data_IF_231297048057
#
_entry.id   IF_231297048057
#
_cell.length_a   1.000
_cell.length_b   1.000
_cell.length_c   1.000
_cell.angle_alpha   90.00
_cell.angle_beta   90.00
_cell.angle_gamma   90.00
#
_symmetry.space_group_name_H-M   'P 1'
#
loop_
_entity.id
_entity.type
_entity.pdbx_description
1 polymer ?
#
# COMPACT_ATOMS: atom_id res chain seq x y z
N UNK A 1 9.65 36.23 21.74
CA UNK A 1 9.96 38.02 21.01
C UNK A 1 10.46 38.07 19.53
N UNK A 2 9.63 38.64 19.03
CA UNK A 2 10.07 38.73 17.10
C UNK A 2 10.89 39.09 16.86
N UNK A 3 11.87 39.79 17.69
CA UNK A 3 12.90 40.62 16.76
C UNK A 3 13.82 39.82 15.73
N UNK A 4 13.82 40.33 14.56
CA UNK A 4 15.02 39.75 13.70
C UNK A 4 16.87 39.69 13.94
N UNK A 5 17.59 40.95 14.72
CA UNK A 5 18.37 41.31 15.38
C UNK A 5 18.22 41.50 16.77
N UNK A 6 19.50 41.48 17.13
CA UNK A 6 19.76 42.02 18.86
C UNK A 6 19.58 44.21 18.19
N UNK A 7 20.31 44.39 17.31
CA UNK A 7 20.19 45.59 16.80
C UNK A 7 18.85 46.38 16.70
N UNK A 8 17.99 45.83 16.19
CA UNK A 8 17.01 46.39 16.49
C UNK A 8 15.95 46.46 17.86
N UNK A 9 16.66 45.80 18.86
CA UNK A 9 16.31 46.25 20.33
C UNK A 9 17.13 48.04 20.64
N UNK A 10 16.12 48.53 20.48
CA UNK A 10 16.50 50.65 20.83
C UNK A 10 16.13 50.53 22.51
N UNK A 11 15.81 49.53 23.14
CA UNK A 11 15.54 49.57 24.61
C UNK A 11 16.55 48.76 25.16
N UNK A 12 16.97 49.26 26.30
CA UNK A 12 18.41 48.28 26.70
C UNK A 12 17.43 47.18 27.81
N UNK A 13 16.23 47.30 28.15
CA UNK A 13 15.15 46.40 29.03
C UNK A 13 15.17 45.35 28.09
N UNK A 14 14.74 45.47 27.08
CA UNK A 14 14.30 44.37 25.73
C UNK A 14 15.79 43.77 25.41
N UNK A 15 16.59 44.11 25.25
CA UNK A 15 17.85 43.99 25.09
C UNK A 15 18.62 42.77 26.39
N UNK A 16 18.48 43.16 27.82
CA UNK A 16 18.73 42.40 28.69
C UNK A 16 17.89 41.03 29.02
N UNK A 17 16.80 41.42 28.39
CA UNK A 17 15.48 40.38 28.40
C UNK A 17 15.84 39.54 27.41
N UNK A 18 16.42 39.20 26.43
CA UNK A 18 16.83 38.52 25.69
C UNK A 18 18.41 37.81 25.66
N UNK A 19 18.95 38.87 26.67
CA UNK A 19 20.19 37.61 27.06
C UNK A 19 19.93 37.00 27.89
N UNK A 20 18.70 37.38 28.91
CA UNK A 20 18.59 36.51 29.89
C UNK A 20 17.90 35.35 29.45
N UNK A 21 16.60 35.12 28.56
CA UNK A 21 16.27 34.71 28.01
C UNK A 21 17.49 33.34 26.88
N UNK A 22 18.35 33.89 26.67
CA UNK A 22 19.33 32.66 25.78
C UNK A 22 20.68 32.68 26.85
N UNK A 23 20.47 33.20 27.87
CA UNK A 23 21.29 32.51 29.26
C UNK A 23 20.81 31.42 30.01
N UNK A 24 19.16 31.30 30.07
CA UNK A 24 18.83 30.75 30.90
C UNK A 24 18.45 29.07 29.49
N UNK A 25 18.61 29.41 28.55
CA UNK A 25 18.44 27.98 27.55
C UNK A 25 20.05 27.32 27.41
N UNK A 26 20.85 28.59 27.66
CA UNK A 26 22.30 27.64 27.66
C UNK A 26 22.47 27.29 29.03
N UNK A 27 22.07 28.03 30.06
CA UNK A 27 22.71 27.19 31.56
C UNK A 27 21.85 26.02 31.90
N UNK A 28 20.84 25.39 31.00
CA UNK A 28 20.65 23.61 30.87
C UNK A 28 21.49 22.84 30.22
N UNK A 29 22.31 23.73 29.20
CA UNK A 29 23.33 22.13 28.70
C UNK A 29 22.77 22.35 26.71
N UNK A 30 23.74 21.63 26.16
CA UNK A 30 23.33 21.33 25.07
C UNK A 30 22.04 21.06 24.14
N UNK A 31 20.71 20.20 25.52
CA UNK A 31 19.59 19.60 24.94
C UNK A 31 18.73 20.96 25.19
N UNK A 32 18.59 21.76 25.70
CA UNK A 32 18.35 23.10 25.41
C UNK A 32 18.39 23.70 24.54
N UNK A 33 19.40 24.03 24.40
CA UNK A 33 19.85 24.73 22.99
C UNK A 33 19.38 24.03 21.86
N UNK A 34 19.72 22.89 21.96
CA UNK A 34 18.90 22.16 20.75
C UNK A 34 17.16 22.16 20.72
N UNK A 35 16.54 22.30 21.78
CA UNK A 35 15.46 22.22 21.38
C UNK A 35 14.84 23.50 21.48
N UNK A 36 15.40 24.61 21.51
CA UNK A 36 14.90 26.37 21.44
C UNK A 36 15.54 26.07 19.82
N UNK A 37 16.60 25.21 19.47
CA UNK A 37 16.79 25.68 17.77
C UNK A 37 15.74 24.66 16.93
N UNK A 38 15.53 23.62 17.08
CA UNK A 38 14.53 23.02 16.79
C UNK A 38 13.06 23.55 16.51
N UNK A 39 12.83 24.47 17.50
CA UNK A 39 11.81 25.03 18.16
C UNK A 39 11.95 26.60 17.18
N UNK A 40 12.63 27.05 16.97
CA UNK A 40 12.81 28.36 15.82
C UNK A 40 12.58 27.69 14.38
N UNK A 41 13.40 26.71 13.81
CA UNK A 41 13.23 25.74 12.31
C UNK A 41 11.81 25.40 12.51
N UNK A 42 11.02 24.90 13.46
CA UNK A 42 9.89 24.84 13.58
C UNK A 42 8.76 25.92 13.06
N UNK A 43 9.21 27.34 13.59
CA UNK A 43 8.26 28.37 13.43
C UNK A 43 8.55 29.13 12.24
N UNK A 44 10.09 28.86 11.31
CA UNK A 44 10.09 29.65 10.25
C UNK A 44 9.21 29.33 8.88
N UNK A 45 9.00 30.57 8.31
CA UNK A 45 7.77 30.67 7.38
C UNK A 45 8.22 29.92 6.27
N UNK A 46 6.95 29.93 6.10
CA UNK A 46 6.62 28.97 4.50
C UNK A 46 8.12 29.62 3.58
N UNK A 47 8.25 30.01 3.36
CA UNK A 47 9.36 31.64 2.59
C UNK A 47 10.53 31.39 3.17
N UNK A 48 10.78 30.75 4.40
CA UNK A 48 12.30 30.53 5.13
C UNK A 48 12.63 29.10 4.91
N UNK A 49 12.89 28.78 3.38
CA UNK A 49 13.47 27.37 3.42
C UNK A 49 14.85 27.00 3.29
N UNK A 50 15.50 28.07 3.80
CA UNK A 50 17.36 28.54 3.93
C UNK A 50 17.54 28.24 5.33
N UNK A 51 18.64 27.03 5.85
CA UNK A 51 18.95 27.36 7.43
C UNK A 51 19.10 29.07 7.84
N UNK A 52 19.77 29.80 6.65
CA UNK A 52 20.20 30.85 7.13
C UNK A 52 19.13 31.86 7.45
N UNK A 53 18.34 31.95 6.87
CA UNK A 53 16.76 32.40 7.04
C UNK A 53 16.16 32.12 8.20
N UNK A 54 16.24 30.97 8.65
CA UNK A 54 15.49 30.55 9.73
C UNK A 54 16.42 31.26 11.00
N UNK A 55 17.61 30.72 10.81
CA UNK A 55 18.32 31.25 12.37
C UNK A 55 19.02 32.72 12.15
N UNK A 56 18.64 33.09 11.14
CA UNK A 56 19.05 35.05 10.70
C UNK A 56 20.60 34.96 11.44
N UNK A 57 21.04 35.97 12.26
CA UNK A 57 21.60 36.84 12.64
C UNK A 57 22.66 36.19 13.50
N UNK A 58 22.30 34.63 13.81
CA UNK A 58 22.86 33.60 14.47
C UNK A 58 23.04 32.61 13.72
N UNK A 59 22.68 32.35 12.35
CA UNK A 59 24.23 31.64 11.77
C UNK A 59 24.96 32.29 10.88
N UNK A 60 24.59 33.51 10.52
CA UNK A 60 25.73 34.75 9.96
C UNK A 60 27.05 35.07 11.12
N UNK A 61 26.56 35.18 12.22
CA UNK A 61 27.71 35.44 13.14
C UNK A 61 28.52 34.21 13.29
N UNK A 62 27.90 32.68 14.06
CA UNK A 62 28.61 31.54 13.65
C UNK A 62 29.67 31.31 12.33
N UNK A 63 28.80 31.86 11.17
CA UNK A 63 29.59 31.68 10.13
C UNK A 63 30.53 32.71 9.64
N UNK A 64 30.80 33.73 10.64
CA UNK A 64 32.15 34.70 10.44
C UNK A 64 32.84 33.94 10.41
N UNK A 65 34.34 34.28 9.37
CA UNK A 65 35.76 33.83 9.51
C UNK A 65 36.51 34.04 10.91
N UNK A 66 36.66 35.20 11.72
CA UNK A 66 36.96 35.38 12.89
C UNK A 66 36.15 34.91 14.35
N UNK A 67 35.53 33.99 13.68
CA UNK A 67 34.63 33.05 14.94
C UNK A 67 35.08 31.46 14.62
N UNK A 68 35.53 31.29 13.61
CA UNK A 68 35.87 30.35 13.20
C UNK A 68 37.10 29.60 14.51
N UNK A 69 37.31 29.96 15.37
CA UNK A 69 37.79 29.80 16.84
C UNK A 69 37.42 28.20 17.12
N UNK A 70 38.69 27.69 18.07
CA UNK A 70 37.90 26.38 18.55
C UNK A 70 36.72 26.96 19.69
N UNK A 71 36.96 27.86 20.42
CA UNK A 71 35.84 27.95 21.67
C UNK A 71 34.54 28.15 21.54
N UNK A 72 34.48 29.07 19.70
CA UNK A 72 32.97 28.77 19.24
C UNK A 72 32.38 27.61 18.41
N UNK A 73 33.41 26.42 18.51
CA UNK A 73 33.19 25.07 17.96
C UNK A 73 31.90 24.43 18.26
N UNK A 74 31.80 24.62 19.66
CA UNK A 74 30.31 23.82 19.77
C UNK A 74 29.10 24.22 19.82
N UNK A 75 29.28 25.31 19.99
CA UNK A 75 27.97 26.34 19.48
C UNK A 75 27.60 25.92 17.70
N UNK A 76 28.74 25.94 17.10
CA UNK A 76 28.38 25.65 15.44
C UNK A 76 27.90 24.65 15.27
N UNK A 77 29.04 23.43 16.09
CA UNK A 77 28.55 22.25 15.75
C UNK A 77 26.99 21.49 16.22
N UNK A 78 26.33 22.21 17.35
CA UNK A 78 24.94 22.13 17.78
C UNK A 78 23.97 22.59 16.81
N UNK A 79 24.18 24.32 16.01
CA UNK A 79 23.65 24.65 15.26
C UNK A 79 23.54 23.89 13.78
N UNK A 80 24.87 23.18 13.37
CA UNK A 80 25.18 22.41 12.00
C UNK A 80 24.25 21.25 12.23
N UNK A 81 24.19 20.57 13.36
CA UNK A 81 23.75 19.46 13.56
C UNK A 81 21.84 19.62 13.83
N UNK A 82 21.83 20.49 13.68
CA UNK A 82 19.92 20.76 13.82
C UNK A 82 19.57 21.36 12.39
N UNK A 83 20.69 22.14 11.75
CA UNK A 83 20.40 21.95 10.25
C UNK A 83 20.48 20.52 9.35
N UNK A 84 21.10 19.93 9.85
CA UNK A 84 21.48 18.69 9.07
C UNK A 84 20.15 17.61 9.48
N UNK A 85 20.00 17.94 10.59
CA UNK A 85 18.52 17.19 11.07
C UNK A 85 17.08 17.46 10.81
N UNK A 86 17.17 18.48 9.85
CA UNK A 86 15.83 19.10 9.64
C UNK A 86 15.94 19.73 7.91
N UNK A 87 17.15 19.96 7.21
CA UNK A 87 17.51 20.47 5.60
C UNK A 87 17.88 19.24 5.00
N UNK A 88 17.58 19.01 3.89
CA UNK A 88 18.29 18.41 2.75
C UNK A 88 19.55 18.21 2.66
N UNK A 89 20.26 18.63 3.22
CA UNK A 89 21.94 19.17 2.91
C UNK A 89 22.43 18.34 2.62
N UNK A 90 23.28 18.78 1.00
CA UNK A 90 24.15 17.67 0.23
C UNK A 90 25.44 17.38 0.64
N UNK A 91 25.67 16.39 0.20
CA UNK A 91 26.91 15.69 0.37
C UNK A 91 27.74 16.28 -0.41
N UNK A 92 28.78 17.32 0.40
CA UNK A 92 30.20 18.26 -0.07
C UNK A 92 29.78 19.54 0.37
N UNK A 93 28.48 19.72 0.84
CA UNK A 93 28.00 21.30 1.04
C UNK A 93 28.57 21.37 2.06
N UNK A 94 29.22 22.69 2.31
CA UNK A 94 29.67 23.36 3.33
C UNK A 94 28.54 23.97 4.28
N UNK A 95 28.57 23.52 5.58
CA UNK A 95 27.86 24.29 6.68
C UNK A 95 28.46 24.96 7.81
N UNK A 96 28.59 26.03 8.31
CA UNK A 96 29.42 26.72 9.25
C UNK A 96 30.88 25.94 9.10
N UNK A 97 31.64 26.11 7.72
CA UNK A 97 32.77 25.37 7.89
C UNK A 97 33.03 24.18 7.95
N UNK A 98 31.84 23.10 8.05
CA UNK A 98 32.04 22.14 7.97
C UNK A 98 31.62 21.35 7.02
N UNK A 99 32.70 20.64 5.91
CA UNK A 99 32.03 19.53 4.54
C UNK A 99 30.96 18.17 5.26
N UNK A 100 29.82 18.41 4.65
CA UNK A 100 29.08 17.17 5.01
C UNK A 100 29.37 15.86 4.25
N UNK A 101 29.55 14.76 4.93
CA UNK A 101 30.26 14.09 4.03
C UNK A 101 29.65 13.11 3.64
N UNK A 102 27.85 12.99 3.91
CA UNK A 102 26.69 12.27 3.69
C UNK A 102 25.73 12.95 3.78
N UNK A 103 24.73 12.84 2.72
CA UNK A 103 23.32 13.22 3.02
C UNK A 103 22.96 12.52 4.17
N UNK A 104 21.96 13.11 5.13
CA UNK A 104 20.79 12.43 5.58
C UNK A 104 19.51 12.62 5.47
N UNK A 105 19.19 14.00 4.93
CA UNK A 105 17.53 13.87 4.48
C UNK A 105 18.07 14.06 3.34
N UNK A 106 16.37 13.64 2.47
CA UNK A 106 15.93 14.28 0.99
C UNK A 106 14.90 15.47 1.71
N UNK A 107 14.83 16.16 0.48
CA UNK A 107 13.09 16.29 0.41
C UNK A 107 12.85 15.54 -0.69
N UNK A 108 11.35 15.92 -1.28
CA UNK A 108 10.78 15.36 -2.22
C UNK A 108 11.39 16.22 -3.54
N UNK A 109 12.31 16.84 -4.01
CA UNK A 109 12.49 18.35 -4.99
C UNK A 109 14.17 17.51 -4.69
N UNK A 110 14.93 17.36 -4.04
CA UNK A 110 16.52 16.58 -3.90
C UNK A 110 16.12 15.38 -4.61
N UNK A 111 15.67 14.11 -4.12
CA UNK A 111 15.03 13.24 -4.50
C UNK A 111 14.80 13.08 -5.99
N UNK A 112 13.86 13.11 -5.99
CA UNK A 112 13.75 13.99 -7.90
C UNK A 112 14.62 14.44 -8.95
N UNK A 113 15.44 15.40 -8.14
CA UNK A 113 16.39 15.56 -9.10
C UNK A 113 17.59 14.11 -9.04
N UNK A 114 17.73 13.96 -7.56
CA UNK A 114 19.11 12.67 -7.80
C UNK A 114 18.05 11.77 -8.59
N UNK A 115 17.03 11.50 -8.86
CA UNK A 115 16.76 10.31 -9.92
C UNK A 115 16.29 10.35 -11.01
N UNK A 116 16.33 11.89 -11.22
CA UNK A 116 15.76 12.33 -12.81
C UNK A 116 14.03 12.42 -12.93
N UNK A 117 13.55 12.17 -11.82
CA UNK A 117 12.00 12.21 -12.43
C UNK A 117 11.20 14.21 -11.74
N UNK A 118 10.04 13.83 -12.37
CA UNK A 118 9.52 14.85 -11.93
C UNK A 118 9.32 15.04 -10.48
N UNK A 119 9.10 16.28 -9.70
CA UNK A 119 8.82 16.34 -8.49
C UNK A 119 7.38 15.92 -8.15
N UNK A 120 6.48 15.72 -9.03
CA UNK A 120 5.18 15.39 -8.66
C UNK A 120 5.26 13.90 -8.46
N UNK A 121 6.02 13.40 -9.65
CA UNK A 121 5.83 11.66 -9.89
C UNK A 121 6.57 11.30 -8.81
N UNK A 122 7.77 12.40 -8.10
CA UNK A 122 8.71 11.73 -6.97
C UNK A 122 7.36 11.25 -5.99
N UNK A 123 7.03 12.11 -5.34
CA UNK A 123 5.73 12.48 -4.59
C UNK A 123 4.91 11.20 -4.05
N UNK A 124 4.51 10.79 -5.35
CA UNK A 124 3.49 9.69 -5.35
C UNK A 124 4.35 8.44 -5.27
N UNK A 125 5.73 8.36 -5.97
CA UNK A 125 6.53 7.35 -5.33
C UNK A 125 6.86 7.27 -3.83
N UNK A 126 7.15 8.22 -3.07
CA UNK A 126 7.48 8.19 -2.02
C UNK A 126 6.31 7.96 -0.97
N UNK A 127 4.84 8.34 -0.92
CA UNK A 127 3.88 8.36 -0.63
C UNK A 127 4.02 6.42 -0.47
N UNK A 128 3.58 5.83 -1.74
CA UNK A 128 3.45 4.16 -1.81
C UNK A 128 4.41 3.80 -1.69
N UNK A 129 5.98 4.19 -1.84
CA UNK A 129 6.92 3.29 -0.82
C UNK A 129 7.44 3.50 0.81
N UNK A 130 6.07 4.62 1.39
CA UNK A 130 5.95 4.80 2.67
C UNK A 130 6.77 5.46 3.25
N UNK A 131 7.61 6.44 2.60
CA UNK A 131 8.71 7.24 2.85
C UNK A 131 7.71 8.68 3.46
N UNK A 132 6.96 8.71 2.77
CA UNK A 132 6.04 10.16 2.95
C UNK A 132 4.13 9.87 3.39
N UNK A 133 3.71 10.54 3.99
CA UNK A 133 2.67 10.61 4.29
C UNK A 133 1.68 11.74 3.50
N UNK A 134 0.42 11.40 2.83
CA UNK A 134 -0.54 11.70 1.90
C UNK A 134 -1.12 13.32 2.55
N UNK A 135 -0.24 13.87 3.17
CA UNK A 135 -0.40 15.18 3.95
C UNK A 135 -0.17 16.23 2.49
N UNK A 136 -1.11 17.57 2.26
CA UNK A 136 -0.54 18.70 2.07
C UNK A 136 0.54 19.77 2.45
N UNK A 137 0.48 19.38 4.26
CA UNK A 137 1.44 20.25 4.47
C UNK A 137 2.29 19.23 5.13
N UNK A 138 3.91 19.61 5.44
CA UNK A 138 4.96 20.81 4.78
C UNK A 138 5.11 21.06 3.23
N UNK A 139 5.12 21.63 2.60
CA UNK A 139 5.07 21.85 0.81
C UNK A 139 6.31 20.45 0.52
N UNK A 140 7.05 20.33 -0.39
CA UNK A 140 7.80 19.21 -0.74
C UNK A 140 8.98 19.58 -0.66
N UNK A 141 9.32 20.61 -0.75
CA UNK A 141 10.90 21.71 -0.12
C UNK A 141 11.32 21.06 0.98
N UNK A 142 9.96 21.21 2.12
CA UNK A 142 10.11 20.73 3.43
C UNK A 142 9.74 19.02 4.15
N UNK A 143 9.36 18.17 3.23
CA UNK A 143 8.92 17.15 2.98
C UNK A 143 10.11 16.48 3.17
N UNK A 144 10.72 15.65 4.10
CA UNK A 144 11.70 15.31 4.65
C UNK A 144 12.02 13.80 5.11
N UNK A 145 12.86 13.15 4.09
CA UNK A 145 12.72 11.41 4.80
C UNK A 145 14.73 11.16 4.92
N UNK A 146 14.82 10.07 5.19
CA UNK A 146 16.09 9.43 5.84
C UNK A 146 16.36 9.44 4.35
N UNK A 147 17.79 9.74 4.01
CA UNK A 147 18.37 9.30 2.48
C UNK A 147 18.81 7.75 2.98
N UNK A 148 19.56 7.37 3.69
CA UNK A 148 20.17 6.09 4.52
C UNK A 148 18.62 5.28 4.28
N UNK A 149 17.48 4.95 4.98
CA UNK A 149 16.61 3.79 4.80
C UNK A 149 16.33 4.14 3.80
N UNK A 150 15.84 5.30 3.04
CA UNK A 150 15.34 5.00 1.11
C UNK A 150 16.24 4.72 0.00
N UNK A 151 17.85 5.05 0.44
CA UNK A 151 18.94 4.54 -0.40
C UNK A 151 18.35 3.25 -1.85
N UNK A 152 17.69 2.36 -0.93
CA UNK A 152 17.76 1.09 -2.23
C UNK A 152 16.22 1.45 -3.24
N UNK A 153 15.64 2.07 -2.40
CA UNK A 153 13.99 2.36 -3.16
C UNK A 153 14.63 3.38 -3.81
N UNK A 154 14.91 4.45 -3.69
CA UNK A 154 15.52 5.48 -4.59
C UNK A 154 16.29 5.03 -5.45
N UNK A 155 17.12 4.36 -5.43
CA UNK A 155 18.60 3.50 -6.46
C UNK A 155 17.34 2.36 -7.29
N UNK A 156 16.29 1.63 -6.87
CA UNK A 156 15.35 0.91 -7.94
C UNK A 156 14.82 1.71 -8.91
N UNK A 157 14.28 3.17 -8.44
CA UNK A 157 13.30 4.25 -9.40
C UNK A 157 13.39 4.48 -10.80
N UNK A 158 14.73 4.91 -10.98
CA UNK A 158 15.77 4.58 -12.55
C UNK A 158 16.16 3.38 -13.48
N UNK A 159 15.40 2.08 -12.82
CA UNK A 159 15.70 0.63 -12.83
C UNK A 159 14.41 0.19 -13.45
N UNK A 160 13.23 0.94 -13.19
CA UNK A 160 11.88 0.59 -13.20
C UNK A 160 11.35 0.59 -14.76
N UNK A 161 10.64 -0.74 -15.13
CA UNK A 161 10.26 -1.00 -16.17
C UNK A 161 9.04 -1.03 -16.51
N UNK A 162 8.19 -0.60 -17.45
CA UNK A 162 6.63 -0.80 -18.27
C UNK A 162 6.88 -2.34 -18.46
N UNK A 163 5.33 -2.85 -18.53
CA UNK A 163 4.44 -3.67 -19.24
C UNK A 163 5.28 -4.38 -20.19
N UNK A 164 5.47 -3.30 -20.97
CA UNK A 164 6.18 -4.14 -22.42
C UNK A 164 7.33 -4.36 -22.36
N UNK A 165 8.28 -4.17 -21.87
CA UNK A 165 9.74 -4.29 -21.16
C UNK A 165 9.59 -5.53 -20.59
N UNK A 166 9.05 -5.99 -19.62
CA UNK A 166 8.30 -7.21 -18.69
C UNK A 166 8.19 -8.14 -19.81
N UNK A 167 7.46 -8.19 -20.51
CA UNK A 167 6.94 -9.37 -21.48
C UNK A 167 8.23 -9.19 -22.76
N UNK A 168 8.76 -8.46 -22.93
CA UNK A 168 9.76 -8.75 -23.68
C UNK A 168 11.07 -9.42 -23.11
N UNK A 169 11.23 -8.94 -21.71
CA UNK A 169 12.39 -10.03 -20.97
C UNK A 169 12.41 -10.99 -20.40
N UNK A 170 10.74 -11.60 -20.30
CA UNK A 170 10.35 -12.44 -19.79
C UNK A 170 9.94 -13.56 -21.23
N UNK A 171 9.45 -13.10 -22.08
CA UNK A 171 9.58 -13.80 -23.28
C UNK A 171 7.73 -14.19 -23.41
N UNK A 172 6.90 -13.24 -23.20
CA UNK A 172 5.90 -13.85 -22.53
C UNK A 172 4.62 -12.68 -23.25
N UNK A 173 3.49 -13.18 -23.21
CA UNK A 173 2.95 -12.52 -24.28
C UNK A 173 1.68 -11.22 -23.04
N UNK A 174 1.25 -9.91 -23.48
CA UNK A 174 0.33 -9.21 -22.73
C UNK A 174 -0.81 -10.06 -21.75
N UNK A 175 -1.09 -10.75 -22.34
CA UNK A 175 -2.40 -11.49 -22.08
C UNK A 175 -1.73 -12.54 -20.67
N UNK A 176 -0.39 -13.21 -21.06
CA UNK A 176 0.00 -14.36 -20.01
C UNK A 176 0.69 -13.38 -18.51
N UNK A 177 1.19 -12.04 -18.99
CA UNK A 177 1.52 -11.38 -17.74
C UNK A 177 0.53 -10.28 -16.89
N UNK A 178 -0.42 -10.44 -17.63
CA UNK A 178 -1.61 -9.92 -16.90
C UNK A 178 -2.65 -11.38 -15.78
N UNK A 179 -2.47 -12.08 -17.00
CA UNK A 179 -2.74 -12.79 -15.78
C UNK A 179 -1.65 -13.68 -14.28
N UNK A 180 -0.47 -13.53 -14.66
CA UNK A 180 0.28 -13.09 -13.59
C UNK A 180 0.07 -12.35 -12.66
N UNK A 181 0.21 -11.27 -13.13
CA UNK A 181 -0.46 -9.86 -11.84
C UNK A 181 -1.28 -9.85 -11.33
N UNK A 182 -2.76 -10.44 -12.15
CA UNK A 182 -4.10 -10.47 -11.40
C UNK A 182 -3.59 -12.30 -10.65
N UNK A 183 -2.88 -12.60 -10.53
CA UNK A 183 -2.73 -13.81 -9.76
C UNK A 183 -1.89 -13.81 -8.39
N UNK A 184 -1.64 -12.60 -8.81
CA UNK A 184 -0.48 -12.02 -7.53
C UNK A 184 0.72 -12.46 -7.56
N UNK A 185 1.48 -13.63 -8.48
CA UNK A 185 2.75 -14.12 -8.90
C UNK A 185 4.09 -13.11 -8.78
N UNK A 186 3.43 -12.07 -10.06
CA UNK A 186 4.02 -10.92 -10.33
C UNK A 186 3.18 -9.61 -9.65
N UNK A 187 3.98 -8.87 -8.67
CA UNK A 187 3.45 -7.56 -8.23
C UNK A 187 4.63 -6.13 -8.24
N UNK A 188 3.63 -5.24 -8.84
CA UNK A 188 4.43 -4.13 -9.04
C UNK A 188 5.02 -3.50 -7.95
N UNK A 189 6.43 -3.51 -8.37
CA UNK A 189 7.66 -2.89 -6.69
C UNK A 189 6.73 -1.42 -6.36
N UNK A 190 5.78 -0.53 -7.21
CA UNK A 190 5.05 0.76 -7.30
C UNK A 190 3.73 0.27 -7.16
N UNK A 191 2.74 0.55 -6.21
CA UNK A 191 1.51 0.37 -6.66
C UNK A 191 0.27 1.16 -6.78
N UNK A 192 1.27 2.28 -6.90
CA UNK A 192 0.08 3.16 -7.62
C UNK A 192 -0.35 3.44 -8.92
N UNK A 193 -1.04 2.90 -9.09
CA UNK A 193 -1.47 2.83 -10.72
C UNK A 193 -1.51 4.23 -11.92
N UNK A 194 -1.15 4.96 -11.71
CA UNK A 194 -0.55 6.23 -12.14
C UNK A 194 0.65 6.34 -12.99
N UNK A 195 1.77 5.40 -12.21
CA UNK A 195 2.79 4.93 -12.49
C UNK A 195 3.11 4.19 -13.39
N UNK A 196 3.42 4.57 -15.10
CA UNK A 196 3.56 3.34 -16.16
C UNK A 196 4.55 2.86 -16.01
N UNK A 197 5.76 2.77 -15.39
CA UNK A 197 6.23 1.62 -15.37
C UNK A 197 6.66 1.76 -13.68
N UNK A 198 6.00 0.74 -13.17
CA UNK A 198 6.01 0.37 -11.97
C UNK A 198 6.53 -1.13 -11.21
N UNK A 199 7.27 -1.98 -12.57
CA UNK A 199 8.20 -3.15 -12.53
C UNK A 199 9.66 -2.76 -12.05
N UNK A 200 9.98 -3.83 -11.79
CA UNK A 200 11.85 -4.12 -11.17
C UNK A 200 11.66 -5.74 -12.39
N UNK A 201 12.39 -5.50 -13.36
CA UNK A 201 12.93 -6.25 -14.36
C UNK A 201 13.30 -7.36 -13.77
N UNK A 202 14.14 -7.42 -12.61
CA UNK A 202 14.68 -8.62 -12.25
C UNK A 202 13.68 -9.81 -11.39
N UNK A 203 12.62 -9.09 -11.13
CA UNK A 203 11.40 -9.97 -10.38
C UNK A 203 11.16 -10.93 -11.71
N UNK A 204 10.66 -10.43 -12.66
CA UNK A 204 9.98 -10.71 -14.05
C UNK A 204 11.23 -12.40 -14.49
N UNK A 205 12.83 -12.01 -14.52
CA UNK A 205 13.33 -12.54 -14.69
C UNK A 205 13.95 -13.69 -13.99
N UNK A 206 13.42 -13.61 -12.63
CA UNK A 206 13.41 -14.71 -11.31
C UNK A 206 12.77 -15.67 -11.66
N UNK A 207 11.99 -14.88 -12.00
CA UNK A 207 10.40 -15.95 -11.76
C UNK A 207 10.73 -17.64 -13.14
N UNK A 208 10.96 -16.77 -14.01
CA UNK A 208 11.69 -17.24 -15.34
C UNK A 208 12.50 -18.65 -14.69
N UNK A 209 13.73 -17.86 -14.11
CA UNK A 209 14.80 -18.85 -13.93
C UNK A 209 14.70 -19.99 -12.82
N UNK A 210 13.35 -19.29 -11.93
CA UNK A 210 12.81 -20.41 -10.60
C UNK A 210 12.03 -21.23 -12.07
N UNK A 211 11.35 -21.13 -12.42
CA UNK A 211 9.99 -22.01 -13.67
C UNK A 211 11.47 -22.85 -14.17
N UNK A 212 12.55 -22.43 -14.41
CA UNK A 212 13.25 -23.59 -15.50
C UNK A 212 14.12 -23.90 -14.77
N UNK A 213 14.42 -24.09 -13.22
CA UNK A 213 14.97 -24.72 -12.49
C UNK A 213 14.01 -25.81 -11.81
N UNK A 214 13.17 -25.54 -11.69
CA UNK A 214 12.07 -26.84 -11.39
C UNK A 214 11.18 -27.62 -12.89
N UNK A 215 11.78 -27.12 -14.20
CA UNK A 215 11.58 -27.95 -14.99
C UNK A 215 12.21 -28.94 -15.47
N UNK A 216 11.87 -29.93 -16.44
CA UNK A 216 12.46 -31.14 -17.00
C UNK A 216 12.41 -30.60 -18.02
N UNK A 217 13.13 -31.03 -19.05
CA UNK A 217 13.50 -30.60 -20.65
C UNK A 217 12.54 -32.00 -21.52
N UNK A 218 12.09 -31.27 -22.07
CA UNK A 218 10.66 -32.08 -23.78
C UNK A 218 11.09 -31.66 -24.45
N UNK A 219 11.16 -32.66 -25.23
CA UNK A 219 10.93 -32.67 -27.00
C UNK A 219 10.08 -31.77 -27.45
N UNK A 220 9.56 -31.72 -29.01
CA UNK A 220 9.05 -31.61 -29.60
C UNK A 220 7.59 -31.25 -28.72
N UNK A 221 6.76 -29.96 -28.79
CA UNK A 221 5.12 -30.65 -28.30
C UNK A 221 4.52 -31.46 -28.58
N UNK A 222 4.59 -32.52 -27.61
CA UNK A 222 3.20 -33.94 -27.51
C UNK A 222 2.09 -33.65 -27.23
N UNK A 223 0.94 -34.18 -27.53
CA UNK A 223 -0.37 -34.07 -26.88
C UNK A 223 -0.82 -34.19 -25.56
N UNK A 224 0.65 -34.49 -24.66
CA UNK A 224 0.64 -34.61 -23.21
C UNK A 224 1.04 -33.52 -22.63
N UNK A 225 1.40 -32.47 -22.86
CA UNK A 225 1.79 -31.37 -22.54
C UNK A 225 0.99 -29.98 -23.02
N UNK A 226 0.83 -29.16 -22.16
CA UNK A 226 0.08 -28.14 -22.50
C UNK A 226 0.55 -26.56 -22.23
N UNK A 227 0.68 -25.66 -22.89
CA UNK A 227 0.62 -24.47 -22.29
C UNK A 227 0.12 -24.23 -20.92
N UNK A 228 0.54 -23.46 -20.21
CA UNK A 228 0.08 -22.82 -18.97
C UNK A 228 -1.14 -21.93 -19.10
N UNK A 229 -1.44 -21.40 -19.97
CA UNK A 229 -2.56 -20.68 -20.52
C UNK A 229 -3.56 -21.15 -21.08
N UNK A 230 -3.09 -22.36 -21.64
CA UNK A 230 -3.91 -22.66 -21.99
C UNK A 230 -4.51 -24.16 -21.06
N UNK A 231 -3.87 -24.93 -19.94
CA UNK A 231 -4.17 -25.34 -19.41
C UNK A 231 -4.83 -24.51 -18.32
N UNK A 232 -4.85 -23.30 -17.71
CA UNK A 232 -5.79 -22.64 -17.23
C UNK A 232 -7.35 -22.10 -17.81
N UNK A 233 -7.30 -22.02 -18.59
CA UNK A 233 -8.27 -21.72 -20.28
C UNK A 233 -9.37 -23.29 -19.47
N UNK A 234 -8.63 -24.24 -19.60
CA UNK A 234 -9.17 -25.76 -20.20
C UNK A 234 -10.21 -26.39 -18.58
N UNK A 235 -8.95 -26.04 -17.82
CA UNK A 235 -9.29 -26.14 -16.26
C UNK A 235 -10.21 -25.74 -15.56
N UNK A 236 -10.11 -24.12 -16.10
CA UNK A 236 -10.15 -22.81 -14.91
C UNK A 236 -9.61 -22.71 -13.83
N UNK A 237 -8.27 -23.74 -13.38
CA UNK A 237 -7.46 -23.24 -12.45
C UNK A 237 -7.10 -21.92 -12.29
N UNK A 238 -6.36 -21.21 -11.48
CA UNK A 238 -5.87 -19.77 -11.43
C UNK A 238 -4.18 -20.14 -12.02
N UNK A 239 -3.41 -19.34 -12.68
CA UNK A 239 -2.53 -19.48 -12.55
C UNK A 239 -2.06 -19.26 -11.39
N UNK A 240 -1.86 -18.67 -9.88
CA UNK A 240 -1.46 -19.05 -8.91
C UNK A 240 -1.70 -20.49 -8.57
N UNK A 241 -2.77 -20.78 -8.75
CA UNK A 241 -2.98 -22.19 -8.15
C UNK A 241 -2.06 -23.11 -9.01
N UNK A 242 -1.90 -23.51 -10.64
CA UNK A 242 -0.84 -24.23 -11.52
C UNK A 242 0.73 -23.57 -11.08
N UNK A 243 1.03 -22.60 -10.58
CA UNK A 243 1.96 -22.48 -10.41
C UNK A 243 2.70 -22.85 -9.03
N UNK A 244 1.48 -22.96 -7.80
CA UNK A 244 1.87 -22.61 -6.52
C UNK A 244 2.34 -24.51 -6.54
N UNK A 245 1.07 -25.36 -7.67
CA UNK A 245 1.37 -26.73 -7.44
C UNK A 245 2.05 -27.20 -8.09
N UNK A 246 3.46 -26.72 -9.06
CA UNK A 246 4.73 -26.84 -10.30
C UNK A 246 5.48 -26.72 -8.90
N UNK A 247 5.70 -25.66 -7.97
CA UNK A 247 6.17 -25.35 -6.86
C UNK A 247 6.11 -26.36 -6.00
N UNK A 248 4.91 -27.16 -5.43
CA UNK A 248 5.37 -27.83 -4.24
C UNK A 248 5.24 -29.30 -5.09
N UNK A 249 5.70 -29.44 -6.80
CA UNK A 249 5.69 -30.41 -7.39
C UNK A 249 4.40 -32.13 -7.70
N UNK A 250 3.57 -31.06 -7.23
CA UNK A 250 2.26 -31.89 -7.54
C UNK A 250 1.76 -31.96 -9.16
N UNK A 251 2.42 -31.17 -9.46
CA UNK A 251 2.45 -31.06 -11.51
C UNK A 251 4.03 -30.91 -11.75
N UNK A 252 4.57 -31.83 -12.58
CA UNK A 252 5.43 -31.48 -13.32
C UNK A 252 5.26 -30.11 -14.65
N UNK A 253 6.06 -29.49 -14.42
CA UNK A 253 6.48 -28.49 -15.33
C UNK A 253 7.80 -28.74 -16.26
N UNK A 254 7.66 -28.79 -17.66
CA UNK A 254 8.48 -29.00 -18.63
C UNK A 254 9.08 -28.23 -19.54
N UNK A 255 10.04 -27.65 -19.90
CA UNK A 255 10.87 -26.82 -20.80
C UNK A 255 10.57 -27.09 -22.52
N UNK A 256 10.40 -26.95 -23.61
CA UNK A 256 10.63 -26.91 -24.69
C UNK A 256 11.91 -26.35 -24.75
N UNK A 257 12.48 -27.33 -25.63
CA UNK A 257 13.63 -26.93 -26.23
C UNK A 257 14.28 -25.92 -27.15
N UNK A 258 13.14 -26.02 -28.12
CA UNK A 258 13.12 -25.05 -29.29
C UNK A 258 12.23 -23.36 -28.69
N UNK A 259 12.50 -23.14 -27.43
CA UNK A 259 11.33 -21.69 -27.07
C UNK A 259 12.33 -21.36 -26.14
N UNK A 260 12.26 -20.29 -25.52
CA UNK A 260 13.00 -19.52 -24.25
C UNK A 260 11.73 -18.82 -23.89
N UNK A 261 12.29 -18.71 -22.41
CA UNK A 261 11.36 -17.60 -21.45
C UNK A 261 10.11 -18.60 -21.10
N UNK A 262 9.08 -17.48 -20.48
CA UNK A 262 8.02 -17.90 -20.09
C UNK A 262 7.22 -19.10 -20.71
N UNK A 263 7.19 -18.50 -22.19
CA UNK A 263 6.21 -19.36 -23.27
C UNK A 263 7.29 -20.67 -23.43
N UNK A 264 8.44 -20.74 -23.31
CA UNK A 264 8.89 -22.25 -23.12
C UNK A 264 7.89 -23.61 -22.18
N UNK A 265 7.68 -23.22 -21.11
CA UNK A 265 7.32 -23.91 -20.06
C UNK A 265 5.61 -24.24 -20.34
N UNK A 266 5.68 -25.75 -20.42
CA UNK A 266 4.90 -26.39 -20.44
C UNK A 266 4.34 -27.41 -19.04
N UNK A 267 2.92 -27.75 -18.92
CA UNK A 267 2.41 -28.93 -17.83
C UNK A 267 1.79 -29.98 -18.06
N UNK A 268 2.04 -30.93 -17.66
CA UNK A 268 1.44 -32.33 -18.30
C UNK A 268 -0.35 -32.32 -17.94
N UNK A 269 -0.86 -32.51 -18.79
CA UNK A 269 -2.18 -32.92 -19.09
C UNK A 269 -2.88 -33.67 -18.07
N UNK A 270 -2.29 -35.00 -18.27
CA UNK A 270 -2.76 -35.72 -17.14
C UNK A 270 -2.98 -35.46 -15.69
N UNK A 271 -1.66 -34.77 -15.27
CA UNK A 271 -1.46 -34.42 -13.51
C UNK A 271 -2.23 -33.29 -13.92
N UNK A 272 -2.41 -32.33 -13.89
CA UNK A 272 -3.04 -31.32 -14.01
C UNK A 272 -4.51 -31.29 -13.83
N UNK A 273 -5.35 -32.52 -14.70
CA UNK A 273 -6.26 -32.97 -14.64
C UNK A 273 -6.71 -33.81 -12.85
N UNK A 274 -5.72 -34.36 -12.48
CA UNK A 274 -5.58 -35.36 -11.37
C UNK A 274 -5.59 -34.73 -10.37
N UNK A 275 -4.66 -33.21 -10.42
CA UNK A 275 -4.68 -32.00 -9.34
C UNK A 275 -5.79 -31.01 -9.23
N UNK A 276 -7.03 -31.35 -10.39
CA UNK A 276 -8.32 -30.60 -10.37
C UNK A 276 -9.03 -31.19 -9.65
N UNK A 277 -8.88 -32.74 -10.08
CA UNK A 277 -9.84 -33.58 -9.35
C UNK A 277 -9.57 -33.64 -7.83
N UNK A 278 -8.38 -33.63 -7.55
CA UNK A 278 -8.11 -33.47 -5.99
C UNK A 278 -8.82 -32.70 -5.04
N UNK A 279 -8.65 -31.17 -5.94
CA UNK A 279 -9.33 -29.43 -5.49
C UNK A 279 -10.25 -29.84 -5.64
N UNK A 280 -11.14 -30.77 -6.75
CA UNK A 280 -12.47 -31.17 -6.81
C UNK A 280 -12.94 -31.67 -5.40
N UNK A 281 -12.59 -32.40 -5.14
CA UNK A 281 -12.76 -33.72 -4.13
C UNK A 281 -12.53 -33.31 -2.80
N UNK A 282 -11.78 -32.05 -2.13
CA UNK A 282 -11.86 -31.31 -1.35
C UNK A 282 -11.97 -29.78 -1.50
N UNK A 283 -12.81 -29.43 -2.49
CA UNK A 283 -13.98 -28.39 -2.49
C UNK A 283 -15.07 -29.12 -1.67
N UNK A 284 -15.47 -29.02 -1.05
CA UNK A 284 -16.61 -29.25 -0.19
C UNK A 284 -18.07 -29.00 -1.05
N UNK A 285 -18.57 -30.07 -1.23
CA UNK A 285 -19.82 -30.05 -2.19
C UNK A 285 -21.02 -28.85 -1.55
N UNK A 286 -20.70 -28.23 -0.29
CA UNK A 286 -21.70 -27.39 0.36
C UNK A 286 -21.69 -26.14 -0.18
N UNK A 287 -20.85 -25.56 -0.76
CA UNK A 287 -20.30 -24.56 -1.10
C UNK A 287 -21.02 -23.61 -2.26
N UNK A 288 -21.86 -22.49 -1.80
CA UNK A 288 -22.63 -21.86 -3.07
C UNK A 288 -22.17 -20.67 -3.36
N UNK A 289 -22.12 -19.67 -4.68
CA UNK A 289 -21.92 -18.39 -4.61
C UNK A 289 -22.13 -17.69 -3.75
N UNK A 290 -21.93 -16.75 -3.37
CA UNK A 290 -22.34 -15.37 -2.72
C UNK A 290 -23.66 -14.64 -3.36
N UNK A 291 -23.65 -14.65 -4.76
CA UNK A 291 -24.64 -14.50 -5.90
C UNK A 291 -25.59 -15.40 -5.63
N UNK A 292 -25.59 -16.67 -6.01
CA UNK A 292 -26.65 -18.00 -5.29
C UNK A 292 -27.20 -17.26 -3.93
N UNK A 293 -26.36 -17.53 -2.90
CA UNK A 293 -27.08 -17.20 -1.78
C UNK A 293 -27.82 -16.50 -1.65
N UNK A 294 -27.37 -14.69 -2.12
CA UNK A 294 -28.04 -13.40 -1.61
C UNK A 294 -29.40 -13.60 -2.41
N UNK A 295 -29.44 -14.50 -4.00
CA UNK A 295 -30.85 -14.67 -4.26
C UNK A 295 -31.35 -15.54 -3.60
N UNK A 296 -31.27 -16.33 -3.41
CA UNK A 296 -31.91 -17.46 -2.18
C UNK A 296 -32.76 -17.27 -0.91
N UNK A 297 -31.93 -15.86 -0.29
CA UNK A 297 -32.78 -15.36 0.94
C UNK A 297 -33.60 -13.83 0.47
N UNK A 298 -33.54 -13.63 -1.13
CA UNK A 298 -34.18 -12.59 -1.67
C UNK A 298 -33.55 -10.94 -1.76
N UNK A 299 -32.21 -11.34 -1.60
CA UNK A 299 -31.39 -9.78 -1.84
C UNK A 299 -30.78 -9.80 -3.15
N UNK A 300 -32.14 -9.75 -4.19
CA UNK A 300 -32.02 -9.29 -5.47
C UNK A 300 -31.59 -8.72 -6.35
N UNK A 301 -30.80 -7.41 -5.49
CA UNK A 301 -30.23 -6.50 -5.58
C UNK A 301 -28.55 -6.79 -6.56
N UNK A 302 -28.21 -6.44 -8.02
CA UNK A 302 -26.83 -6.82 -8.13
C UNK A 302 -25.59 -6.94 -6.89
N UNK A 303 -25.10 -7.58 -6.24
CA UNK A 303 -24.12 -7.48 -5.17
C UNK A 303 -24.39 -7.12 -4.17
N UNK A 304 -25.58 -7.33 -3.56
CA UNK A 304 -26.12 -6.77 -2.12
C UNK A 304 -25.30 -7.55 -1.27
N UNK A 305 -25.49 -8.99 -1.45
CA UNK A 305 -24.76 -9.61 -0.24
C UNK A 305 -23.46 -10.02 -0.64
N UNK A 306 -22.49 -10.06 -1.85
CA UNK A 306 -21.09 -9.45 -1.78
C UNK A 306 -20.91 -8.63 -1.59
N UNK A 307 -21.69 -7.22 -1.45
CA UNK A 307 -21.30 -5.67 -0.54
C UNK A 307 -21.41 -5.98 0.66
N UNK A 308 -21.81 -6.41 1.26
CA UNK A 308 -22.26 -7.07 2.32
C UNK A 308 -21.10 -7.57 2.92
N UNK A 309 -20.53 -8.81 2.25
CA UNK A 309 -19.63 -9.17 2.76
C UNK A 309 -18.09 -8.67 2.53
N UNK A 310 -18.14 -8.09 1.81
CA UNK A 310 -16.71 -7.31 1.26
C UNK A 310 -16.64 -5.93 2.46
N UNK A 311 -17.57 -5.29 2.92
CA UNK A 311 -17.68 -4.67 4.30
C UNK A 311 -17.69 -5.28 5.62
N UNK A 312 -17.65 -6.95 5.52
CA UNK A 312 -16.87 -7.52 6.39
C UNK A 312 -18.20 -7.87 7.28
N UNK A 313 -19.62 -7.15 6.93
CA UNK A 313 -21.18 -7.80 7.95
C UNK A 313 -21.52 -9.20 7.94
N UNK A 314 -20.98 -9.83 6.89
CA UNK A 314 -20.95 -11.47 6.65
C UNK A 314 -20.02 -12.11 5.87
N UNK A 315 -19.70 -13.26 6.44
CA UNK A 315 -19.17 -14.15 6.13
C UNK A 315 -18.94 -14.81 4.43
N UNK A 316 -18.00 -14.88 3.83
CA UNK A 316 -18.16 -15.20 2.71
C UNK A 316 -16.12 -15.64 2.25
N UNK A 317 -15.85 -17.02 1.66
CA UNK A 317 -14.74 -16.86 0.97
C UNK A 317 -14.53 -16.61 -0.08
N UNK A 318 -12.99 -16.45 -0.77
CA UNK A 318 -12.45 -16.57 -2.30
C UNK A 318 -12.11 -17.97 -2.48
N UNK A 319 -12.66 -18.60 -3.33
CA UNK A 319 -12.03 -19.63 -3.96
C UNK A 319 -10.95 -19.76 -5.04
N UNK A 320 -9.34 -19.56 -3.93
CA UNK A 320 -8.51 -19.38 -4.59
C UNK A 320 -8.37 -20.62 -6.57
N UNK A 321 -8.84 -21.63 -5.82
CA UNK A 321 -8.78 -22.80 -6.81
C UNK A 321 -9.39 -22.41 -8.29
N UNK A 322 -9.95 -21.52 -8.12
CA UNK A 322 -10.61 -20.77 -9.37
C UNK A 322 -10.77 -19.38 -9.80
N UNK A 323 -10.33 -19.49 -11.30
CA UNK A 323 -10.60 -18.63 -11.52
C UNK A 323 -11.27 -17.32 -11.90
N UNK A 324 -11.06 -16.66 -11.75
CA UNK A 324 -12.68 -15.02 -11.28
C UNK A 324 -12.58 -15.05 -9.57
N UNK A 325 -12.91 -13.86 -9.37
CA UNK A 325 -13.25 -12.61 -8.11
C UNK A 325 -14.64 -12.78 -7.71
N UNK A 326 -14.79 -14.31 -7.63
CA UNK A 326 -15.99 -15.27 -7.10
C UNK A 326 -16.26 -15.28 -5.65
N UNK A 327 -17.40 -14.86 -4.63
CA UNK A 327 -17.30 -15.25 -3.49
C UNK A 327 -18.41 -16.43 -3.24
N UNK A 328 -17.82 -17.54 -2.20
CA UNK A 328 -18.34 -18.47 -1.83
C UNK A 328 -18.70 -18.51 -0.77
N UNK A 329 -19.98 -18.83 -0.46
CA UNK A 329 -20.60 -18.89 1.16
C UNK A 329 -20.68 -20.49 1.72
N UNK A 330 -20.04 -21.10 2.67
CA UNK A 330 -20.18 -22.12 3.24
C UNK A 330 -21.40 -22.26 4.08
N UNK A 331 -21.90 -23.63 4.77
CA UNK A 331 -23.25 -23.65 5.58
C UNK A 331 -22.82 -23.03 6.75
N UNK A 332 -21.78 -23.16 7.44
CA UNK A 332 -21.66 -22.21 8.52
C UNK A 332 -21.93 -20.76 8.30
N UNK A 333 -21.39 -19.88 7.30
CA UNK A 333 -21.48 -19.09 6.90
C UNK A 333 -23.25 -18.12 6.64
N UNK A 334 -24.02 -19.45 5.91
CA UNK A 334 -25.70 -19.66 5.94
C UNK A 334 -25.83 -19.53 7.02
N UNK A 335 -25.47 -19.72 8.21
CA UNK A 335 -25.89 -20.48 9.61
C UNK A 335 -25.91 -18.93 10.10
N UNK A 336 -24.61 -18.43 10.16
CA UNK A 336 -24.30 -17.09 10.59
C UNK A 336 -25.04 -16.06 10.07
N UNK A 337 -25.06 -16.11 8.85
CA UNK A 337 -26.15 -14.87 8.30
C UNK A 337 -27.67 -14.94 8.77
N UNK A 338 -28.02 -16.20 8.98
CA UNK A 338 -30.03 -16.42 9.48
C UNK A 338 -29.92 -16.12 10.96
N UNK A 339 -28.55 -16.26 11.61
CA UNK A 339 -29.05 -15.56 13.36
C UNK A 339 -28.79 -14.28 13.34
N UNK A 340 -27.97 -13.42 12.34
CA UNK A 340 -27.78 -12.39 12.27
C UNK A 340 -28.89 -11.64 11.68
N UNK A 341 -29.75 -11.68 10.73
CA UNK A 341 -30.26 -10.97 9.87
C UNK A 341 -31.44 -11.66 9.25
N UNK A 342 -32.61 -10.92 8.63
CA UNK A 342 -33.30 -11.17 8.04
C UNK A 342 -33.76 -11.10 6.84
N UNK A 343 -34.21 -10.93 5.59
CA UNK A 343 -34.51 -10.83 4.94
C UNK A 343 -36.15 -10.73 4.46
N UNK A 344 -36.99 -9.93 4.00
CA UNK A 344 -38.36 -10.61 3.47
C UNK A 344 -39.11 -11.49 3.51
N UNK A 345 -37.99 -12.50 2.18
CA UNK A 345 -38.24 -13.72 1.83
C UNK A 345 -37.98 -14.55 3.10
N UNK A 346 -36.90 -14.44 4.01
CA UNK A 346 -36.54 -14.97 5.57
C UNK A 346 -37.79 -15.18 5.94
N UNK A 347 -37.90 -13.68 6.62
CA UNK A 347 -39.28 -13.38 7.56
C UNK A 347 -40.58 -13.81 6.91
N UNK A 348 -41.07 -13.97 5.96
CA UNK A 348 -41.96 -14.57 5.25
C UNK A 348 -41.97 -16.29 5.71
N UNK A 349 -40.97 -16.94 5.32
CA UNK A 349 -40.78 -18.64 5.57
C UNK A 349 -40.54 -18.88 7.02
N UNK A 350 -40.15 -17.95 7.76
CA UNK A 350 -40.11 -18.00 9.42
C UNK A 350 -41.63 -17.99 10.06
N UNK A 351 -42.30 -16.96 9.42
CA UNK A 351 -43.26 -16.71 10.48
C UNK A 351 -45.12 -17.28 9.47
N UNK A 352 -44.34 -17.17 8.36
CA UNK A 352 -45.57 -17.69 7.93
C UNK A 352 -46.75 -16.89 7.56
N UNK A 353 -46.29 -15.50 7.17
CA UNK A 353 -47.12 -14.09 7.03
C UNK A 353 -47.05 -13.98 5.55
N UNK A 354 -47.99 -13.00 5.13
CA UNK A 354 -47.05 -12.39 3.99
C UNK A 354 -46.51 -11.13 4.06
N UNK A 355 -45.27 -10.76 2.74
CA UNK A 355 -44.22 -10.12 3.30
C UNK A 355 -45.00 -8.72 3.64
N UNK A 356 -45.69 -7.91 2.81
CA UNK A 356 -46.55 -6.82 2.78
C UNK A 356 -46.95 -6.55 4.14
N UNK A 357 -47.40 -7.62 5.06
CA UNK A 357 -48.08 -7.51 6.25
C UNK A 357 -46.95 -7.27 7.35
N UNK A 358 -45.44 -8.07 7.05
CA UNK A 358 -44.22 -8.54 8.02
C UNK A 358 -43.94 -6.96 8.15
N UNK A 359 -43.45 -6.62 6.79
CA UNK A 359 -43.35 -5.19 6.72
C UNK A 359 -43.95 -3.89 7.28
N UNK A 360 -45.14 -3.47 6.92
CA UNK A 360 -45.99 -2.69 7.76
C UNK A 360 -46.11 -3.05 9.49
N UNK A 361 -45.87 -4.20 9.71
CA UNK A 361 -46.13 -4.17 11.02
C UNK A 361 -44.23 -3.59 11.56
N UNK A 362 -43.45 -4.01 11.16
CA UNK A 362 -41.94 -3.56 11.31
C UNK A 362 -42.01 -1.92 11.10
N UNK A 363 -42.99 -1.28 10.48
CA UNK A 363 -42.63 -0.25 9.57
C UNK A 363 -43.62 0.87 10.79
N UNK A 364 -44.66 -0.13 11.35
CA UNK A 364 -45.51 1.00 12.83
C UNK A 364 -44.77 0.77 14.04
N UNK A 365 -43.75 -0.15 13.79
CA UNK A 365 -42.68 0.33 15.10
C UNK A 365 -41.44 0.15 15.10
N UNK A 366 -41.42 1.03 13.60
CA UNK A 366 -40.15 1.94 13.90
C UNK A 366 -38.97 1.63 13.44
N UNK A 367 -38.82 0.11 12.94
CA UNK A 367 -37.86 -0.77 12.98
C UNK A 367 -37.49 -0.54 11.25
N UNK A 368 -36.19 0.03 11.33
CA UNK A 368 -35.31 0.48 9.85
C UNK A 368 -34.56 -1.03 9.47
N UNK A 369 -34.55 -0.74 8.30
CA UNK A 369 -33.43 -1.70 7.58
C UNK A 369 -31.88 -1.32 7.71
N UNK A 370 -31.10 -2.86 7.86
CA UNK A 370 -29.97 -2.35 8.40
C UNK A 370 -28.97 -1.23 7.64
N UNK A 371 -28.44 -0.57 8.25
CA UNK A 371 -28.05 0.10 7.11
C UNK A 371 -26.64 0.83 7.82
N UNK A 372 -25.76 0.12 8.13
CA UNK A 372 -24.57 0.75 8.48
C UNK A 372 -23.63 1.67 8.00
N UNK A 373 -22.80 2.69 8.94
CA UNK A 373 -22.44 3.82 8.21
C UNK A 373 -23.11 4.66 6.91
N UNK A 374 -24.72 4.28 6.95
CA UNK A 374 -25.48 5.07 5.81
C UNK A 374 -25.10 4.21 4.52
N UNK A 375 -24.55 2.94 4.47
CA UNK A 375 -24.30 2.01 3.97
C UNK A 375 -25.70 1.34 3.07
N UNK A 376 -26.10 1.10 2.20
CA UNK A 376 -27.72 -0.01 1.73
C UNK A 376 -27.36 -0.88 1.59
N UNK A 377 -27.63 -2.08 1.83
CA UNK A 377 -27.88 -3.42 0.99
C UNK A 377 -29.42 -4.24 1.17
N UNK A 378 -30.17 -3.55 0.58
CA UNK A 378 -31.51 -3.52 0.54
C UNK A 378 -32.52 -3.22 1.58
N UNK A 379 -33.58 -4.20 2.01
CA UNK A 379 -34.21 -4.89 2.58
C UNK A 379 -33.44 -5.84 3.80
N UNK A 380 -33.06 -5.54 4.67
CA UNK A 380 -32.04 -6.46 5.24
C UNK A 380 -32.43 -5.84 6.62
N UNK A 381 -32.50 -6.72 7.28
CA UNK A 381 -33.07 -5.84 8.72
C UNK A 381 -32.46 -7.20 9.71
N UNK A 382 -31.88 -6.54 11.03
CA UNK A 382 -31.12 -7.26 12.13
C UNK A 382 -32.33 -7.97 12.21
N UNK A 383 -31.63 -9.41 13.26
CA UNK A 383 -32.53 -10.91 13.32
C UNK A 383 -33.23 -10.31 14.99
N UNK A 384 -32.49 -9.58 15.40
CA UNK A 384 -33.27 -9.36 17.15
C UNK A 384 -34.29 -8.11 17.31
N UNK A 385 -33.93 -7.10 16.32
CA UNK A 385 -35.14 -6.18 16.53
C UNK A 385 -35.87 -6.66 15.26
N UNK A 386 -36.51 -7.59 14.47
CA UNK A 386 -37.76 -8.56 13.58
C UNK A 386 -38.32 -8.95 15.05
N UNK A 387 -37.59 -10.11 15.49
CA UNK A 387 -38.01 -11.23 16.71
C UNK A 387 -38.54 -10.31 17.59
N UNK A 388 -38.18 -9.60 18.42
CA UNK A 388 -39.02 -8.27 19.11
C UNK A 388 -39.96 -7.83 18.77
N UNK A 389 -40.42 -7.80 17.14
CA UNK A 389 -41.59 -7.37 16.55
C UNK A 389 -42.71 -8.32 16.54
N UNK A 390 -42.15 -9.17 15.99
CA UNK A 390 -43.29 -10.50 15.43
C UNK A 390 -43.36 -11.68 16.25
N UNK A 391 -42.57 -11.93 17.60
CA UNK A 391 -42.62 -13.15 17.88
C UNK A 391 -43.92 -13.05 19.44
N UNK A 392 -43.73 -11.90 19.19
CA UNK A 392 -45.02 -11.02 20.39
C UNK A 392 -46.37 -11.43 20.00
N UNK A 393 -46.63 -11.90 18.61
CA UNK A 393 -47.66 -11.74 17.34
C UNK A 393 -48.30 -13.12 17.30
#
# INVERSE_FOLDING_TARGET
MGFKNISDLKDEEAYRSAQAEGFNAAKHGEEAIREVLFSLSARADKNQDEPQKAFGQLYTDLGRAHLYKDEFEPFRKILRDCIIDVWPVAKGETILGYVQPERRLHSVLTAAKEVNVGPQLMRELLIDGGALSDSADPPNTRKTFSATLYANFLGEIPKLVGPAEMCAAMNITRSQFRSLTDGGILRPFIGNPKVKAPWRLRDGVQLVEELEELSVPIGSVTDQWEGISQAKSRTRLSVEAIIAAVRDRSIRLGKCQDLEGYVAFRVSKSEIDEFRKSISGSIRTDLITAAAFGRSVGMRGQGWFESLAAAGYASATRNLSQSGDKLYVSPKDVESFHEQFFTPATMERRFGKYRRTLLKKLEVENVKPYSPEGKNFGRLYLRKDVERVLSEA
#
